data_IF_687908594865
#
_entry.id   IF_687908594865
#
_cell.length_a   1.000
_cell.length_b   1.000
_cell.length_c   1.000
_cell.angle_alpha   90.00
_cell.angle_beta   90.00
_cell.angle_gamma   90.00
#
_symmetry.space_group_name_H-M   'P 1'
#
loop_
_entity.id
_entity.type
_entity.pdbx_description
1 polymer ?
#
# COMPACT_ATOMS: atom_id res chain seq x y z
N UNK A 1 -8.34 -2.01 7.66
CA UNK A 1 -8.00 -0.60 8.40
C UNK A 1 -8.55 -0.18 9.65
N UNK A 2 -10.30 -0.38 9.85
CA UNK A 2 -10.89 -0.23 11.52
C UNK A 2 -10.17 -1.20 12.49
N UNK A 3 -9.66 -2.44 12.04
CA UNK A 3 -8.75 -3.24 13.21
C UNK A 3 -7.44 -2.57 13.54
N UNK A 4 -6.98 -1.83 12.89
CA UNK A 4 -5.49 -1.42 12.88
C UNK A 4 -5.53 -0.07 13.67
N UNK A 5 -6.63 0.95 13.42
CA UNK A 5 -7.30 2.10 14.03
C UNK A 5 -7.74 1.75 15.33
N UNK A 6 -7.87 0.44 15.57
CA UNK A 6 -7.97 -0.12 16.92
C UNK A 6 -7.11 -0.33 17.85
N UNK A 7 -5.98 -0.27 17.22
CA UNK A 7 -4.66 -1.05 17.72
C UNK A 7 -4.56 -0.22 19.16
N UNK A 8 -3.75 -0.67 19.75
CA UNK A 8 -2.96 0.07 20.83
C UNK A 8 -1.78 0.61 20.65
N UNK A 9 -1.17 0.03 19.22
CA UNK A 9 0.28 0.66 19.14
C UNK A 9 0.30 0.63 17.52
N UNK A 10 -0.54 1.72 16.58
CA UNK A 10 -0.94 1.37 15.34
C UNK A 10 0.75 1.79 14.67
N UNK A 11 1.16 1.26 13.93
CA UNK A 11 2.63 1.62 13.24
C UNK A 11 2.07 2.01 11.77
N UNK A 12 1.39 2.32 11.40
CA UNK A 12 1.29 2.81 9.83
C UNK A 12 0.85 4.38 9.78
N UNK A 13 0.93 5.06 8.58
CA UNK A 13 0.63 6.71 8.35
C UNK A 13 -0.05 6.17 7.52
N UNK A 14 -1.25 7.17 7.60
CA UNK A 14 -1.94 7.37 6.28
C UNK A 14 -1.61 9.15 5.79
N UNK A 15 -1.88 9.03 4.15
CA UNK A 15 -1.67 9.82 3.40
C UNK A 15 -2.78 10.28 2.51
N UNK A 16 -2.65 11.89 2.29
CA UNK A 16 -3.56 12.48 1.87
C UNK A 16 -3.75 12.45 0.23
N UNK A 17 -5.02 12.53 -0.36
CA UNK A 17 -4.51 12.15 -1.86
C UNK A 17 -3.81 13.01 -2.13
N UNK A 18 -2.91 13.97 -2.13
CA UNK A 18 -2.17 14.93 -2.82
C UNK A 18 -0.97 14.16 -2.12
N UNK A 19 -0.42 14.30 -0.95
CA UNK A 19 0.31 13.31 -0.25
C UNK A 19 0.77 11.83 -1.12
N UNK A 20 -0.34 10.83 -1.14
CA UNK A 20 -0.53 9.98 -1.87
C UNK A 20 0.29 9.56 -3.26
N UNK A 21 -0.08 10.79 -3.94
CA UNK A 21 0.46 11.15 -5.24
C UNK A 21 1.75 11.65 -5.24
N UNK A 22 2.36 12.35 -4.36
CA UNK A 22 3.86 12.50 -3.93
C UNK A 22 4.91 11.49 -3.59
N UNK A 23 3.73 10.55 -2.69
CA UNK A 23 4.25 9.26 -2.51
C UNK A 23 4.43 8.44 -4.16
N UNK A 24 3.62 8.16 -4.85
CA UNK A 24 4.03 7.80 -6.02
C UNK A 24 4.69 7.98 -6.97
N UNK A 25 4.91 9.59 -7.23
CA UNK A 25 5.67 10.29 -7.75
C UNK A 25 7.28 9.96 -7.44
N UNK A 26 7.59 10.19 -6.31
CA UNK A 26 8.83 9.67 -5.85
C UNK A 26 9.23 7.98 -5.66
N UNK A 27 8.15 7.20 -6.40
CA UNK A 27 8.92 5.66 -6.54
C UNK A 27 8.62 5.80 -8.30
N UNK A 28 8.43 7.02 -9.24
CA UNK A 28 8.04 6.81 -10.10
C UNK A 28 6.94 6.60 -11.07
N UNK A 29 5.58 6.29 -10.20
CA UNK A 29 4.36 6.65 -10.97
C UNK A 29 3.80 7.67 -10.82
N UNK A 30 4.16 8.32 -11.95
CA UNK A 30 2.94 9.67 -12.47
C UNK A 30 2.15 9.40 -12.72
N UNK A 31 0.82 10.21 -11.45
CA UNK A 31 -0.24 10.26 -11.47
C UNK A 31 -1.04 11.60 -11.25
N UNK A 32 -2.24 11.95 -11.40
CA UNK A 32 -2.99 13.20 -10.99
C UNK A 32 -4.67 12.71 -10.44
N UNK A 33 -4.30 13.28 -9.69
CA UNK A 33 -5.78 13.13 -8.82
C UNK A 33 -7.47 12.17 -10.02
N UNK A 34 -7.72 12.65 -10.63
CA UNK A 34 -8.55 11.85 -12.06
C UNK A 34 -8.30 10.33 -12.04
N UNK A 35 -7.01 10.06 -11.99
CA UNK A 35 -6.54 8.51 -11.92
C UNK A 35 -7.11 8.05 -11.02
N UNK A 36 -6.41 8.56 -9.28
CA UNK A 36 -7.11 8.11 -8.44
C UNK A 36 -9.00 7.75 -7.93
N UNK A 37 -9.40 8.77 -9.01
CA UNK A 37 -10.83 8.84 -8.65
C UNK A 37 -11.18 7.90 -9.68
N UNK A 38 -10.58 7.44 -11.12
CA UNK A 38 -10.72 6.21 -11.51
C UNK A 38 -10.29 5.07 -11.27
N UNK A 39 -9.31 5.14 -10.67
CA UNK A 39 -9.47 3.51 -10.10
C UNK A 39 -10.12 3.18 -8.90
N UNK A 40 -10.66 4.38 -7.79
CA UNK A 40 -11.68 3.76 -7.08
C UNK A 40 -13.66 3.89 -7.58
N UNK A 41 -13.66 4.42 -8.84
CA UNK A 41 -14.38 4.33 -10.08
C UNK A 41 -14.53 2.93 -10.65
N UNK A 42 -13.64 2.29 -10.50
CA UNK A 42 -13.41 0.97 -11.03
C UNK A 42 -13.14 -0.41 -10.16
N UNK A 43 -13.31 0.06 -8.65
CA UNK A 43 -13.79 -0.61 -7.70
C UNK A 43 -11.59 -1.54 -7.52
N UNK A 44 -11.25 -0.86 -8.37
CA UNK A 44 -9.17 -1.64 -8.55
C UNK A 44 -8.67 -1.15 -7.18
N UNK A 45 -8.67 0.41 -6.85
CA UNK A 45 -7.93 0.94 -5.80
C UNK A 45 -9.23 2.05 -4.90
N UNK A 46 -9.09 2.38 -3.67
CA UNK A 46 -9.86 2.75 -3.17
C UNK A 46 -9.19 3.59 -1.95
N UNK A 47 -9.51 5.09 -1.68
CA UNK A 47 -9.12 5.30 -0.50
C UNK A 47 -9.53 3.85 1.11
N UNK A 48 -8.14 3.73 1.89
CA UNK A 48 -8.18 3.36 2.88
C UNK A 48 -9.23 3.71 4.11
N UNK A 49 -9.86 4.67 3.99
CA UNK A 49 -10.78 5.68 4.91
C UNK A 49 -11.02 6.96 4.03
N UNK A 50 -12.19 7.64 4.28
CA UNK A 50 -12.74 9.18 4.42
C UNK A 50 -13.18 9.58 5.51
N UNK A 51 -12.79 10.76 5.33
CA UNK A 51 -12.85 11.76 6.95
C UNK A 51 -13.37 12.88 6.41
N UNK A 52 -14.77 12.76 7.34
CA UNK A 52 -16.08 13.78 7.81
C UNK A 52 -15.03 15.50 8.27
N UNK A 53 -15.42 16.48 7.87
CA UNK A 53 -14.80 17.52 8.36
C UNK A 53 -15.27 18.04 9.81
N UNK A 54 -13.53 17.92 10.83
CA UNK A 54 -13.48 17.68 12.22
C UNK A 54 -14.63 19.26 12.28
N UNK A 55 -15.78 18.83 13.42
CA UNK A 55 -16.66 19.98 14.33
C UNK A 55 -15.25 21.06 15.25
N UNK A 56 -14.58 22.05 14.38
CA UNK A 56 -14.63 23.39 15.61
C UNK A 56 -15.24 24.30 14.72
N UNK A 57 -15.28 25.58 15.06
CA UNK A 57 -16.13 26.57 14.93
C UNK A 57 -15.15 27.80 14.10
N UNK A 58 -13.91 27.26 14.48
CA UNK A 58 -12.83 28.18 13.21
C UNK A 58 -11.95 27.65 12.93
N UNK A 59 -11.42 27.79 11.57
CA UNK A 59 -10.32 27.37 11.10
C UNK A 59 -9.72 26.11 10.16
N UNK A 60 -10.43 25.19 9.96
CA UNK A 60 -10.02 24.03 9.58
C UNK A 60 -11.43 23.93 8.25
N UNK A 61 -11.23 24.57 7.41
CA UNK A 61 -12.05 24.08 6.15
C UNK A 61 -10.96 23.15 5.06
N UNK A 62 -10.25 22.63 5.59
CA UNK A 62 -9.35 21.38 4.89
C UNK A 62 -8.85 20.65 5.88
N UNK A 63 -8.78 19.13 4.69
CA UNK A 63 -8.40 18.29 5.01
C UNK A 63 -7.28 18.22 6.13
N UNK A 64 -6.86 17.93 7.33
CA UNK A 64 -5.75 17.98 7.86
C UNK A 64 -4.25 17.61 7.17
N UNK A 65 -3.43 18.51 6.95
CA UNK A 65 -1.94 17.84 6.30
C UNK A 65 -1.04 17.09 7.46
N UNK A 66 -1.50 16.88 8.79
CA UNK A 66 -0.85 15.88 9.29
C UNK A 66 -2.08 15.09 10.31
N UNK A 67 -2.38 13.79 10.03
CA UNK A 67 -2.99 13.46 11.13
C UNK A 67 -2.06 12.31 11.78
N UNK A 68 -2.56 12.56 13.21
CA UNK A 68 -2.18 11.48 14.00
C UNK A 68 -2.88 10.68 14.57
N UNK A 69 -2.22 9.22 14.92
CA UNK A 69 -2.65 8.30 15.56
C UNK A 69 -3.89 8.70 16.29
N UNK A 70 -3.79 9.67 17.16
CA UNK A 70 -4.71 9.65 18.31
C UNK A 70 -5.57 10.32 18.28
N UNK A 71 -5.51 11.58 16.74
CA UNK A 71 -6.59 12.09 16.23
C UNK A 71 -7.42 11.67 15.37
N UNK A 72 -7.01 10.76 14.97
CA UNK A 72 -7.82 9.46 13.81
C UNK A 72 -8.86 8.73 15.39
N UNK A 73 -7.77 8.32 15.77
CA UNK A 73 -8.84 7.53 16.87
C UNK A 73 -10.10 8.35 17.38
N UNK A 74 -9.80 9.40 18.00
CA UNK A 74 -10.07 10.72 18.51
C UNK A 74 -11.57 10.76 17.27
N UNK A 75 -11.57 10.72 16.04
CA UNK A 75 -12.40 11.02 14.71
C UNK A 75 -13.39 9.70 14.58
N UNK A 76 -12.26 8.41 15.16
CA UNK A 76 -13.45 7.20 14.71
C UNK A 76 -14.58 7.22 16.10
N UNK A 77 -14.42 7.75 17.33
CA UNK A 77 -15.22 7.70 17.95
C UNK A 77 -16.11 8.94 18.01
N UNK A 78 -16.44 9.85 16.96
CA UNK A 78 -17.05 10.63 16.80
C UNK A 78 -17.42 10.49 15.40
N UNK A 79 -17.47 9.03 14.87
CA UNK A 79 -18.45 9.22 13.81
C UNK A 79 -17.96 9.73 12.73
N UNK A 80 -16.73 10.56 12.55
CA UNK A 80 -16.16 11.33 11.48
C UNK A 80 -15.36 10.60 10.35
N UNK A 81 -15.08 9.43 10.99
CA UNK A 81 -14.86 8.49 10.06
C UNK A 81 -15.33 7.44 9.15
N UNK A 82 -15.16 7.35 7.96
CA UNK A 82 -16.21 6.08 6.60
C UNK A 82 -14.99 5.32 6.09
N UNK A 83 -15.05 3.91 6.04
CA UNK A 83 -14.85 3.26 5.72
C UNK A 83 -15.15 2.53 4.37
N UNK A 84 -14.53 2.88 2.97
CA UNK A 84 -15.23 2.88 1.57
C UNK A 84 -15.48 0.80 1.74
N UNK A 85 -16.72 0.31 1.38
CA UNK A 85 -17.76 -0.76 0.52
C UNK A 85 -17.56 -0.79 -0.80
N UNK A 86 -17.91 -1.98 -1.02
CA UNK A 86 -17.96 -2.41 -2.50
C UNK A 86 -19.10 -1.83 -3.20
N UNK A 87 -18.80 -1.45 -4.07
CA UNK A 87 -20.10 -0.27 -4.89
C UNK A 87 -20.56 0.56 -4.83
N UNK A 88 -19.68 1.58 -3.54
CA UNK A 88 -19.87 2.78 -3.06
C UNK A 88 -19.81 3.81 -3.73
N UNK A 89 -19.01 3.77 -4.94
CA UNK A 89 -18.46 5.37 -5.56
C UNK A 89 -19.57 5.85 -6.10
N UNK A 90 -18.86 7.08 -5.52
CA UNK A 90 -19.60 8.38 -6.42
C UNK A 90 -18.45 9.74 -6.68
N UNK A 91 -18.89 10.30 -7.52
CA UNK A 91 -17.87 11.19 -7.63
C UNK A 91 -17.26 12.06 -6.98
N UNK A 92 -15.90 12.34 -7.37
CA UNK A 92 -15.64 13.16 -5.55
C UNK A 92 -16.07 14.19 -5.11
N UNK A 93 -16.31 14.83 -6.32
CA UNK A 93 -17.23 16.01 -5.74
C UNK A 93 -18.52 16.05 -4.87
N UNK A 94 -19.06 14.92 -4.75
CA UNK A 94 -20.41 14.76 -4.20
C UNK A 94 -20.04 14.24 -3.14
N UNK A 95 -18.76 13.58 -2.28
CA UNK A 95 -18.67 13.18 -1.26
C UNK A 95 -18.13 14.37 -0.24
N UNK A 96 -19.49 15.02 -0.30
CA UNK A 96 -19.80 15.77 0.74
C UNK A 96 -20.07 15.65 2.61
N UNK A 97 -19.77 16.03 3.29
CA UNK A 97 -20.06 15.97 4.70
C UNK A 97 -21.47 16.80 5.40
N UNK A 98 -21.96 16.78 6.52
CA UNK A 98 -23.52 17.15 6.53
C UNK A 98 -23.34 18.92 6.24
N UNK A 99 -22.22 19.62 5.97
CA UNK A 99 -22.33 20.79 6.04
C UNK A 99 -21.94 21.56 4.15
N UNK A 100 -21.62 20.44 3.45
CA UNK A 100 -21.29 20.70 2.27
C UNK A 100 -19.59 20.66 2.32
N UNK A 101 -18.89 20.43 2.82
CA UNK A 101 -17.43 20.82 2.74
C UNK A 101 -16.70 18.88 1.74
N UNK A 102 -16.09 18.84 1.36
CA UNK A 102 -15.58 17.84 0.51
C UNK A 102 -14.72 16.93 1.92
N UNK A 103 -15.36 15.41 1.58
CA UNK A 103 -14.26 14.61 2.16
C UNK A 103 -12.80 14.67 1.81
N UNK A 104 -11.98 14.00 2.95
CA UNK A 104 -10.74 13.90 2.86
C UNK A 104 -10.47 12.45 2.08
N UNK A 105 -9.94 12.25 1.14
CA UNK A 105 -9.73 10.40 0.94
C UNK A 105 -8.39 10.37 1.06
N UNK A 106 -8.26 9.28 2.46
CA UNK A 106 -6.44 8.78 2.81
C UNK A 106 -6.58 7.39 1.93
N UNK A 107 -5.20 7.29 2.29
CA UNK A 107 -4.43 5.88 1.53
C UNK A 107 -3.25 5.55 2.78
N UNK A 108 -2.88 4.61 1.86
CA UNK A 108 -1.86 3.95 2.75
C UNK A 108 -0.72 3.54 1.70
N UNK A 109 0.58 4.02 2.28
CA UNK A 109 2.05 3.60 1.74
C UNK A 109 2.05 2.30 0.97
N UNK A 110 1.48 1.12 1.58
CA UNK A 110 1.27 0.01 1.02
C UNK A 110 0.17 -0.23 -0.08
N UNK A 111 -0.57 0.86 -0.48
CA UNK A 111 -1.36 0.60 -1.76
C UNK A 111 -0.28 0.85 -2.95
N UNK A 112 1.03 1.39 -2.73
CA UNK A 112 1.96 1.28 -3.79
C UNK A 112 2.01 -0.08 -4.97
N UNK A 113 1.64 -1.37 -4.14
CA UNK A 113 2.18 -2.24 -4.93
C UNK A 113 1.27 -2.37 -5.57
N UNK A 114 -0.48 -2.39 -5.33
CA UNK A 114 -1.18 -2.50 -6.13
C UNK A 114 -1.31 -1.43 -6.76
N UNK A 115 -1.03 0.01 -7.15
CA UNK A 115 -0.81 0.69 -7.70
C UNK A 115 0.31 0.47 -9.28
N UNK A 116 1.35 0.00 -8.89
CA UNK A 116 2.40 -0.59 -9.75
C UNK A 116 1.94 -1.46 -10.83
N UNK A 117 1.10 -2.29 -10.01
CA UNK A 117 0.62 -3.71 -10.88
C UNK A 117 -0.24 -3.47 -11.62
N UNK A 118 -1.26 -2.73 -11.01
CA UNK A 118 -2.59 -2.22 -11.92
C UNK A 118 -2.13 -0.99 -13.51
N UNK A 119 -1.06 -0.30 -12.72
CA UNK A 119 -0.57 0.51 -13.80
C UNK A 119 0.82 0.24 -14.72
N UNK A 120 0.74 -0.84 -14.41
CA UNK A 120 1.55 -1.53 -15.89
C UNK A 120 0.53 -1.93 -16.50
N UNK A 121 -0.30 -2.47 -15.62
CA UNK A 121 -1.08 -4.31 -16.34
C UNK A 121 -2.21 -3.46 -17.24
N UNK A 122 -2.15 -2.22 -17.07
CA UNK A 122 -3.63 -1.35 -17.74
C UNK A 122 -2.66 -0.22 -18.88
N UNK A 123 -1.76 -0.17 -19.02
CA UNK A 123 -0.58 0.33 -20.14
C UNK A 123 -1.46 -0.02 -21.28
N UNK A 124 -2.25 0.53 -21.99
CA UNK A 124 -2.25 0.38 -23.69
C UNK A 124 -0.54 0.55 -24.15
N UNK A 125 0.01 -0.17 -24.72
CA UNK A 125 0.97 -0.57 -25.23
C UNK A 125 0.98 -0.92 -27.10
N UNK A 126 1.22 0.86 -27.91
CA UNK A 126 1.28 0.80 -29.74
C UNK A 126 2.70 0.31 -29.74
N UNK A 127 2.87 -0.65 -30.47
CA UNK A 127 4.41 -0.84 -31.45
C UNK A 127 4.55 0.37 -32.25
N UNK A 128 5.63 0.73 -32.58
CA UNK A 128 5.70 1.58 -33.64
C UNK A 128 5.48 0.89 -35.17
N UNK A 129 5.98 -0.61 -35.31
CA UNK A 129 5.56 -1.45 -36.44
C UNK A 129 4.18 -1.28 -36.48
N UNK A 130 3.45 -1.64 -35.51
CA UNK A 130 2.03 -2.31 -35.34
C UNK A 130 1.38 -0.80 -35.46
N UNK A 131 1.89 0.55 -35.33
CA UNK A 131 1.18 1.96 -35.72
C UNK A 131 0.88 1.89 -37.10
N UNK A 132 2.56 1.71 -37.38
CA UNK A 132 2.48 2.21 -38.96
C UNK A 132 1.59 0.83 -40.14
N UNK A 133 1.18 0.14 -39.43
CA UNK A 133 0.79 -1.09 -40.20
C UNK A 133 -0.89 -0.98 -40.22
N UNK A 134 -1.28 0.28 -39.12
CA UNK A 134 -2.66 0.54 -39.12
C UNK A 134 -3.38 0.87 -40.44
N UNK A 135 -4.01 0.25 -41.15
CA UNK A 135 -4.95 0.22 -42.81
C UNK A 135 -5.93 1.31 -42.83
N UNK A 136 -6.80 0.44 -41.24
CA UNK A 136 -7.95 1.19 -41.26
C UNK A 136 -8.02 1.45 -39.26
N UNK A 137 -8.08 2.61 -39.04
CA UNK A 137 -8.11 3.54 -37.76
C UNK A 137 -9.29 3.41 -36.95
N UNK A 138 -10.33 3.34 -37.44
CA UNK A 138 -11.17 3.38 -36.51
C UNK A 138 -11.68 2.04 -36.40
N UNK A 139 -11.87 1.18 -36.62
CA UNK A 139 -11.75 -0.67 -36.98
C UNK A 139 -10.52 -1.07 -35.55
N UNK A 140 -9.34 -0.63 -35.66
CA UNK A 140 -8.29 -0.64 -34.91
C UNK A 140 -8.73 0.12 -33.19
N UNK A 141 -9.03 0.92 -33.36
CA UNK A 141 -9.51 1.42 -32.11
C UNK A 141 -10.61 0.72 -31.52
N UNK A 142 -11.80 0.41 -32.13
CA UNK A 142 -12.50 -0.39 -31.22
C UNK A 142 -12.13 -1.25 -31.02
N UNK A 143 -11.61 -2.28 -31.90
CA UNK A 143 -10.94 -3.47 -31.57
C UNK A 143 -9.71 -3.39 -30.37
N UNK A 144 -9.49 -2.57 -29.96
CA UNK A 144 -8.45 -2.19 -28.67
C UNK A 144 -9.31 -2.00 -27.73
N UNK A 145 -10.38 -0.96 -27.68
CA UNK A 145 -11.34 0.08 -26.56
C UNK A 145 -11.96 -1.16 -26.30
N UNK A 146 -12.15 -2.60 -27.08
CA UNK A 146 -13.27 -3.89 -26.90
C UNK A 146 -12.09 -4.99 -25.55
N UNK A 147 -10.95 -5.04 -26.23
CA UNK A 147 -10.04 -6.00 -25.41
C UNK A 147 -9.35 -4.84 -24.02
N UNK A 148 -9.22 -3.83 -24.31
CA UNK A 148 -9.00 -2.81 -23.05
C UNK A 148 -10.22 -3.02 -22.20
N UNK A 149 -11.45 -3.16 -22.20
CA UNK A 149 -12.58 -3.64 -21.69
C UNK A 149 -12.46 -4.84 -20.90
N UNK A 150 -12.33 -5.87 -21.89
CA UNK A 150 -11.44 -7.12 -21.01
C UNK A 150 -11.03 -7.03 -19.88
N UNK A 151 -9.54 -6.54 -20.48
CA UNK A 151 -8.41 -6.51 -19.70
C UNK A 151 -8.47 -5.69 -18.08
N UNK A 152 -9.34 -4.95 -18.43
CA UNK A 152 -9.85 -4.07 -17.14
C UNK A 152 -11.04 -4.73 -16.19
N UNK A 153 -11.38 -5.46 -16.83
CA UNK A 153 -12.66 -6.34 -15.76
C UNK A 153 -11.71 -7.76 -15.19
N UNK A 154 -10.78 -8.47 -15.89
CA UNK A 154 -9.63 -9.07 -15.62
C UNK A 154 -9.14 -9.16 -14.64
N UNK A 155 -8.27 -7.57 -14.24
CA UNK A 155 -7.50 -6.30 -13.58
C UNK A 155 -8.11 -6.13 -12.68
N UNK A 156 -9.37 -5.83 -12.66
CA UNK A 156 -10.76 -5.92 -11.04
C UNK A 156 -10.71 -7.03 -10.59
N UNK A 157 -11.07 -7.94 -11.36
CA UNK A 157 -11.11 -9.69 -9.97
C UNK A 157 -9.82 -9.65 -9.48
N UNK A 158 -8.58 -9.47 -10.27
CA UNK A 158 -7.30 -9.78 -9.99
C UNK A 158 -7.11 -8.68 -8.63
N UNK A 159 -7.15 -7.72 -8.61
CA UNK A 159 -7.38 -6.80 -7.37
C UNK A 159 -7.76 -6.74 -6.27
N UNK A 160 -9.97 -7.49 -6.45
CA UNK A 160 -10.31 -8.28 -5.47
C UNK A 160 -9.79 -8.92 -4.85
N UNK A 161 -9.67 -10.14 -5.73
CA UNK A 161 -9.29 -11.42 -5.51
C UNK A 161 -7.92 -11.92 -4.78
N UNK A 162 -6.48 -10.91 -5.23
CA UNK A 162 -5.43 -11.07 -4.78
C UNK A 162 -4.75 -9.95 -4.41
N UNK A 163 -4.62 -8.58 -4.99
CA UNK A 163 -3.91 -7.83 -4.37
C UNK A 163 -4.97 -6.86 -2.78
N UNK A 164 -5.53 -6.88 -3.21
CA UNK A 164 -6.29 -6.07 -1.89
C UNK A 164 -6.15 -6.91 -0.87
N UNK A 165 -6.62 -8.53 -0.44
CA UNK A 165 -6.28 -9.01 0.56
C UNK A 165 -4.53 -9.11 1.14
N UNK A 166 -4.10 -8.93 -0.11
CA UNK A 166 -2.26 -9.17 -0.03
C UNK A 166 -2.08 -7.82 0.58
N UNK A 167 -2.34 -6.18 0.41
CA UNK A 167 -2.27 -5.37 1.10
C UNK A 167 -2.58 -5.25 2.45
N UNK A 168 -4.16 -5.36 2.57
CA UNK A 168 -4.77 -5.67 3.74
C UNK A 168 -3.78 -6.56 5.10
N UNK A 169 -3.54 -7.41 4.53
CA UNK A 169 -2.31 -8.43 5.21
C UNK A 169 -1.21 -7.64 5.82
N UNK A 170 -0.07 -7.22 4.01
CA UNK A 170 1.29 -6.21 5.00
C UNK A 170 0.78 -5.22 5.89
N UNK A 171 -0.45 -4.35 6.12
CA UNK A 171 -1.17 -3.39 6.62
C UNK A 171 -1.14 -4.01 8.27
N UNK A 172 -1.70 -5.34 7.95
CA UNK A 172 -1.63 -5.95 9.81
C UNK A 172 -0.39 -6.21 9.89
N UNK A 173 0.78 -6.58 8.93
CA UNK A 173 2.12 -6.80 10.09
C UNK A 173 2.73 -5.42 10.28
N UNK A 174 2.28 -4.19 9.87
CA UNK A 174 3.48 -2.77 10.05
C UNK A 174 3.32 -3.16 11.66
N UNK A 175 1.85 -3.06 11.84
CA UNK A 175 2.03 -3.08 13.69
C UNK A 175 3.17 -3.18 14.82
N UNK A 176 3.43 -4.84 13.97
CA UNK A 176 4.06 -5.74 15.04
C UNK A 176 5.46 -5.44 14.24
N UNK A 177 6.21 -5.74 13.08
CA UNK A 177 7.23 -5.78 12.19
C UNK A 177 7.82 -4.67 11.65
N UNK A 178 6.47 -3.60 11.33
CA UNK A 178 7.54 -1.99 10.46
C UNK A 178 8.85 -1.39 11.54
N UNK A 179 8.63 -1.17 12.67
CA UNK A 179 9.49 -0.80 14.06
C UNK A 179 10.94 -1.34 13.45
N UNK A 180 11.33 -2.78 13.48
CA UNK A 180 12.10 -3.58 13.23
C UNK A 180 13.00 -3.60 12.03
N UNK A 181 12.17 -3.27 11.06
CA UNK A 181 12.61 -3.63 9.54
C UNK A 181 13.27 -1.93 9.19
N UNK A 182 12.00 -1.20 9.58
CA UNK A 182 12.11 0.16 9.02
C UNK A 182 13.18 1.35 9.58
N UNK A 183 13.31 0.67 10.96
CA UNK A 183 13.87 1.31 12.22
C UNK A 183 13.24 2.61 12.09
N UNK A 184 11.74 2.52 12.15
CA UNK A 184 11.35 4.08 12.52
C UNK A 184 9.89 3.80 13.32
N UNK A 185 9.80 4.24 14.43
CA UNK A 185 8.38 3.71 15.39
C UNK A 185 7.85 5.28 15.32
N UNK A 186 6.31 4.77 14.88
CA UNK A 186 5.82 5.76 15.00
C UNK A 186 4.88 5.85 16.47
N UNK A 187 5.23 6.55 17.33
CA UNK A 187 4.76 6.76 18.53
C UNK A 187 4.38 7.67 18.66
N UNK A 188 3.79 8.03 19.92
CA UNK A 188 3.21 9.24 20.40
C UNK A 188 4.18 10.49 21.47
N UNK A 189 4.19 11.45 22.08
CA UNK A 189 4.76 12.38 22.44
C UNK A 189 6.02 12.56 23.58
N UNK A 190 6.11 10.77 23.96
CA UNK A 190 6.91 10.05 23.92
C UNK A 190 7.71 9.24 24.11
N UNK A 191 8.61 9.21 22.93
CA UNK A 191 8.69 8.12 21.67
C UNK A 191 9.92 6.62 22.73
N UNK A 192 11.21 7.06 23.54
CA UNK A 192 11.09 6.23 24.48
C UNK A 192 9.82 5.37 25.17
N UNK A 193 9.73 5.98 25.79
CA UNK A 193 8.90 5.26 26.71
C UNK A 193 7.74 4.30 25.99
N UNK A 194 7.30 5.22 24.94
CA UNK A 194 6.53 4.43 24.09
C UNK A 194 7.41 3.21 23.55
N UNK A 195 8.20 3.26 22.67
CA UNK A 195 8.73 1.93 22.32
C UNK A 195 9.03 0.96 23.21
N UNK A 196 9.59 1.44 24.27
CA UNK A 196 9.38 0.38 25.42
C UNK A 196 8.13 -0.36 25.58
N UNK A 197 6.99 -0.02 25.47
CA UNK A 197 5.47 -0.09 25.97
C UNK A 197 5.47 -1.00 24.61
N UNK A 198 6.10 -0.43 23.36
CA UNK A 198 5.21 -1.44 22.05
C UNK A 198 6.38 -2.75 21.82
N UNK A 199 7.72 -2.62 22.24
CA UNK A 199 8.54 -4.01 22.63
C UNK A 199 7.62 -4.80 23.57
N UNK A 200 7.31 -4.30 25.04
CA UNK A 200 6.59 -5.11 25.86
C UNK A 200 5.07 -5.69 25.09
N UNK A 201 4.36 -5.32 25.04
CA UNK A 201 3.46 -5.42 24.10
C UNK A 201 3.54 -6.55 23.06
N UNK A 202 4.53 -6.00 22.17
CA UNK A 202 5.22 -7.35 20.77
C UNK A 202 5.36 -8.51 21.32
N UNK A 203 5.90 -8.78 22.62
CA UNK A 203 6.86 -9.69 23.38
C UNK A 203 5.84 -10.51 24.21
N UNK A 204 4.69 -9.83 24.64
CA UNK A 204 3.91 -10.59 25.95
C UNK A 204 2.19 -10.38 25.29
N UNK A 205 1.77 -9.93 24.31
CA UNK A 205 0.61 -9.81 24.42
C UNK A 205 0.37 -9.76 22.61
N UNK A 206 1.15 -9.68 21.36
CA UNK A 206 1.18 -9.34 20.25
C UNK A 206 0.94 -10.94 19.45
N UNK A 207 0.00 -11.39 18.83
CA UNK A 207 -0.67 -12.78 18.71
C UNK A 207 -0.23 -12.57 16.89
N UNK A 208 0.11 -13.68 16.38
CA UNK A 208 0.37 -13.90 14.68
C UNK A 208 -0.71 -14.55 14.65
N UNK A 209 -1.35 -15.10 15.19
CA UNK A 209 -3.00 -15.83 15.40
C UNK A 209 -4.02 -15.06 14.43
N UNK A 210 -3.51 -13.89 15.45
CA UNK A 210 -4.84 -12.84 15.25
C UNK A 210 -4.63 -12.63 13.92
N UNK A 211 -3.54 -12.42 13.74
CA UNK A 211 -3.30 -11.48 11.87
C UNK A 211 -3.70 -12.85 10.97
N UNK A 212 -3.25 -14.24 11.20
CA UNK A 212 -4.22 -15.41 10.52
C UNK A 212 -5.85 -15.03 10.57
N UNK A 213 -6.18 -15.09 11.68
CA UNK A 213 -7.83 -14.80 11.52
C UNK A 213 -8.46 -13.60 11.43
N UNK A 214 -7.71 -12.65 11.36
CA UNK A 214 -8.11 -11.55 10.42
C UNK A 214 -7.95 -11.23 8.88
N UNK A 215 -6.97 -11.94 8.48
CA UNK A 215 -6.91 -11.60 7.11
C UNK A 215 -7.29 -12.94 6.44
N UNK A 216 -7.20 -14.10 6.63
CA UNK A 216 -8.15 -15.68 5.90
C UNK A 216 -7.05 -16.08 5.01
N UNK A 217 -5.77 -15.25 5.26
CA UNK A 217 -4.08 -16.31 4.40
C UNK A 217 -4.46 -17.50 4.94
N UNK A 218 -3.84 -18.63 4.41
CA UNK A 218 -3.48 -19.87 4.81
C UNK A 218 -1.77 -19.74 4.64
N UNK A 219 -0.90 -20.85 5.01
CA UNK A 219 0.69 -20.70 5.55
C UNK A 219 0.57 -20.79 3.54
N UNK A 220 0.37 -21.51 2.83
CA UNK A 220 0.74 -21.28 1.29
C UNK A 220 0.65 -20.04 0.95
N UNK A 221 -0.45 -19.63 1.19
CA UNK A 221 -0.42 -18.21 0.85
C UNK A 221 0.38 -16.77 1.27
N UNK A 222 0.92 -17.23 2.44
CA UNK A 222 1.82 -16.41 3.27
C UNK A 222 3.11 -16.85 2.79
N UNK A 223 3.67 -17.84 2.26
CA UNK A 223 4.85 -18.45 1.28
C UNK A 223 4.83 -17.87 0.16
N UNK A 224 3.32 -17.60 -0.39
CA UNK A 224 3.55 -17.48 -1.99
C UNK A 224 3.77 -16.14 -1.94
N UNK A 225 2.86 -14.97 -0.81
CA UNK A 225 3.67 -13.82 -0.82
C UNK A 225 4.12 -13.42 -0.82
N UNK A 226 5.44 -14.01 0.21
CA UNK A 226 7.10 -13.86 0.45
C UNK A 226 7.61 -13.81 -0.88
N UNK A 227 7.33 -15.37 -1.54
CA UNK A 227 7.97 -15.23 -2.65
C UNK A 227 7.87 -14.17 -4.08
N UNK A 228 7.05 -13.64 -4.04
CA UNK A 228 6.40 -12.98 -5.02
C UNK A 228 6.93 -11.32 -4.68
N UNK A 229 7.11 -10.86 -3.50
CA UNK A 229 7.64 -9.81 -3.23
C UNK A 229 8.87 -9.59 -3.38
N UNK A 230 9.54 -10.61 -2.82
CA UNK A 230 11.02 -11.05 -3.03
C UNK A 230 11.51 -11.20 -4.29
N UNK A 231 10.81 -11.94 -5.38
CA UNK A 231 10.81 -11.94 -6.59
C UNK A 231 10.21 -10.31 -7.92
N UNK A 232 9.69 -10.26 -7.25
CA UNK A 232 9.51 -8.68 -8.23
C UNK A 232 10.69 -8.06 -8.21
N UNK A 233 11.56 -7.37 -7.28
CA UNK A 233 12.68 -7.31 -6.79
C UNK A 233 13.91 -7.39 -7.95
N UNK A 234 13.38 -8.41 -8.79
CA UNK A 234 14.80 -8.88 -9.98
C UNK A 234 15.06 -7.85 -10.65
N UNK A 235 14.43 -7.02 -11.26
CA UNK A 235 14.24 -5.44 -11.86
C UNK A 235 15.09 -4.10 -10.83
N UNK A 236 15.60 -4.66 -9.52
CA UNK A 236 16.45 -4.06 -8.56
C UNK A 236 17.67 -3.06 -9.75
N UNK A 237 17.79 -1.73 -9.83
CA UNK A 237 18.61 -1.11 -10.19
C UNK A 237 20.07 -1.37 -9.53
N UNK A 238 19.61 -1.37 -8.32
CA UNK A 238 20.73 -1.80 -7.16
C UNK A 238 20.78 -3.01 -7.07
N UNK A 239 20.61 -4.00 -7.56
CA UNK A 239 20.46 -5.38 -7.30
C UNK A 239 22.18 -6.09 -6.95
N UNK A 240 22.87 -5.46 -8.22
CA UNK A 240 24.32 -5.65 -7.96
C UNK A 240 25.11 -5.33 -6.75
N UNK A 241 24.32 -4.78 -5.89
CA UNK A 241 25.46 -3.70 -5.01
C UNK A 241 24.31 -3.92 -3.36
N UNK A 242 23.84 -5.42 -3.65
CA UNK A 242 23.80 -5.54 -2.12
C UNK A 242 24.23 -5.53 -1.08
N UNK A 243 25.31 -6.37 -0.83
CA UNK A 243 26.51 -5.96 0.23
C UNK A 243 26.63 -4.56 0.95
N UNK A 244 26.49 -3.74 -0.15
CA UNK A 244 26.79 -2.08 -0.01
C UNK A 244 25.15 -1.85 0.02
N UNK A 245 24.26 -2.27 0.11
CA UNK A 245 22.78 -1.83 0.27
C UNK A 245 22.89 -2.17 1.88
N UNK A 246 23.36 -3.29 2.24
CA UNK A 246 23.37 -3.48 3.74
C UNK A 246 23.62 -3.03 5.01
N UNK A 247 24.50 -2.07 4.75
CA UNK A 247 25.53 -1.34 5.45
C UNK A 247 24.66 0.09 5.60
N UNK A 248 24.50 0.26 4.31
CA UNK A 248 23.53 1.66 4.23
C UNK A 248 22.30 2.23 5.24
N UNK A 249 22.81 3.04 6.08
CA UNK A 249 21.30 3.64 7.21
C UNK A 249 19.93 3.41 6.08
N UNK A 250 19.28 3.07 7.00
CA UNK A 250 17.85 3.15 6.27
C UNK A 250 17.63 4.42 5.71
N UNK A 251 17.77 5.36 6.71
CA UNK A 251 17.09 6.91 6.25
C UNK A 251 17.97 7.57 5.11
N UNK A 252 19.08 6.88 4.51
CA UNK A 252 19.62 7.58 3.09
C UNK A 252 19.08 6.63 2.49
N UNK A 253 19.04 5.29 2.63
CA UNK A 253 17.95 4.46 1.36
C UNK A 253 16.47 5.23 1.06
N UNK A 254 16.02 6.04 2.11
CA UNK A 254 14.81 6.54 1.62
C UNK A 254 15.24 7.82 0.32
N UNK A 255 15.74 8.51 0.14
CA UNK A 255 16.64 9.16 -0.69
C UNK A 255 16.83 8.77 -1.91
N UNK A 256 16.05 7.56 -2.21
CA UNK A 256 16.51 7.36 -3.34
C UNK A 256 15.01 7.57 -4.33
N UNK A 257 14.85 7.32 -5.41
CA UNK A 257 13.85 7.93 -6.29
C UNK A 257 13.81 6.68 -7.49
N UNK A 258 12.28 6.13 -7.70
CA UNK A 258 11.99 5.30 -8.94
C UNK A 258 11.95 4.39 -8.48
N UNK A 259 12.66 3.36 -9.68
CA UNK A 259 12.48 2.10 -9.51
C UNK A 259 12.87 1.50 -8.15
N UNK A 260 14.52 2.08 -7.85
CA UNK A 260 15.37 1.56 -6.62
C UNK A 260 14.65 1.89 -5.51
N UNK A 261 13.62 2.85 -5.17
CA UNK A 261 12.80 3.42 -3.89
C UNK A 261 11.83 2.37 -3.69
N UNK A 262 11.02 1.70 -5.04
CA UNK A 262 10.19 1.04 -4.98
C UNK A 262 10.62 -0.64 -4.20
N UNK A 263 11.95 -0.65 -5.31
CA UNK A 263 12.16 -2.21 -4.42
C UNK A 263 12.95 -2.11 -2.90
N UNK A 264 12.49 -0.69 -2.73
CA UNK A 264 13.30 -0.76 -1.26
C UNK A 264 12.11 -1.01 -0.25
N UNK A 265 10.90 -0.57 -1.02
CA UNK A 265 9.57 -1.09 0.43
C UNK A 265 9.17 -2.27 -0.31
N UNK A 266 9.37 -2.86 -1.35
CA UNK A 266 9.30 -4.30 -1.70
C UNK A 266 10.33 -5.35 -0.47
N UNK A 267 11.28 -4.79 -0.52
CA UNK A 267 12.73 -5.18 0.54
C UNK A 267 11.93 -5.26 1.88
N UNK A 268 11.46 -4.29 2.00
CA UNK A 268 10.97 -3.88 3.58
C UNK A 268 9.43 -4.92 3.73
N UNK A 269 8.59 -4.85 2.99
CA UNK A 269 7.26 -6.22 3.13
C UNK A 269 7.98 -7.19 3.28
N UNK A 270 8.63 -7.89 2.21
CA UNK A 270 9.36 -9.26 2.23
C UNK A 270 9.72 -9.73 3.16
N UNK A 271 10.80 -8.97 4.04
CA UNK A 271 11.15 -8.76 5.15
C UNK A 271 10.10 -8.96 6.62
N UNK A 272 9.27 -8.08 6.50
CA UNK A 272 7.96 -8.32 7.56
C UNK A 272 7.28 -9.58 7.41
N UNK A 273 7.25 -10.20 5.83
CA UNK A 273 6.18 -11.37 5.83
C UNK A 273 7.24 -12.25 6.66
N UNK A 274 8.39 -12.10 5.87
CA UNK A 274 9.59 -13.38 7.01
C UNK A 274 9.79 -13.49 7.94
N UNK A 275 9.59 -12.24 9.17
CA UNK A 275 9.77 -12.20 10.30
C UNK A 275 8.03 -12.96 10.85
N UNK A 276 7.21 -12.56 10.05
CA UNK A 276 6.02 -13.21 10.36
C UNK A 276 5.95 -14.77 10.10
N UNK A 277 6.58 -14.92 9.09
CA UNK A 277 7.00 -16.70 9.07
C UNK A 277 7.56 -17.51 10.00
N UNK A 278 8.66 -16.55 10.41
CA UNK A 278 9.55 -17.09 11.63
C UNK A 278 8.39 -17.50 12.92
N UNK A 279 7.82 -15.87 12.90
CA UNK A 279 7.40 -15.91 14.51
C UNK A 279 5.90 -17.25 14.60
N UNK A 280 5.06 -17.60 13.80
CA UNK A 280 4.13 -18.26 13.84
C UNK A 280 4.87 -19.64 13.38
N UNK A 281 5.24 -19.51 12.35
CA UNK A 281 5.51 -21.46 11.69
C UNK A 281 7.25 -21.59 12.29
N UNK A 282 7.68 -21.09 12.93
CA UNK A 282 9.08 -21.35 13.47
C UNK A 282 10.02 -21.68 12.42
N UNK A 283 9.73 -21.24 10.59
CA UNK A 283 10.49 -21.28 9.86
C UNK A 283 11.52 -20.16 8.94
N UNK A 284 12.61 -20.66 9.02
CA UNK A 284 13.76 -19.55 8.62
C UNK A 284 13.98 -19.75 6.88
N UNK A 285 13.27 -18.73 6.11
CA UNK A 285 13.12 -18.57 4.84
C UNK A 285 14.32 -17.27 4.37
N UNK A 286 15.04 -17.80 3.42
CA UNK A 286 16.17 -16.96 3.38
C UNK A 286 15.68 -15.39 2.90
N UNK A 287 16.94 -14.76 3.28
CA UNK A 287 16.89 -13.24 3.41
C UNK A 287 15.90 -13.03 1.58
N UNK A 288 15.63 -11.88 1.83
CA UNK A 288 14.75 -11.52 0.27
C UNK A 288 15.90 -11.22 -1.28
N UNK A 289 17.43 -10.55 -0.23
CA UNK A 289 18.37 -10.33 -1.31
C UNK A 289 19.29 -12.09 -1.63
N UNK A 290 19.21 -12.65 -1.15
CA UNK A 290 19.25 -14.04 -1.05
C UNK A 290 18.69 -14.76 -1.75
N UNK A 291 17.76 -14.91 -2.37
CA UNK A 291 16.57 -15.14 -3.38
C UNK A 291 17.22 -15.79 -4.98
N UNK A 292 18.32 -14.78 -5.41
CA UNK A 292 18.61 -14.71 -6.40
C UNK A 292 19.83 -15.55 -6.64
N UNK A 293 20.55 -16.18 -5.87
CA UNK A 293 21.70 -16.97 -6.21
C UNK A 293 21.34 -18.07 -6.69
N UNK A 294 20.03 -19.03 -6.62
CA UNK A 294 19.55 -20.08 -6.55
C UNK A 294 19.24 -20.13 -8.63
N UNK A 295 20.57 -20.23 -9.59
CA UNK A 295 20.03 -20.23 -11.08
C UNK A 295 19.06 -21.28 -10.76
N UNK A 296 17.81 -20.73 -11.11
CA UNK A 296 16.48 -21.79 -11.73
C UNK A 296 17.15 -22.05 -13.32
N UNK A 297 17.90 -23.20 -13.15
CA UNK A 297 17.81 -24.10 -15.42
C UNK A 297 16.57 -24.78 -15.08
#
# INVERSE_FOLDING_TARGET
>A
MKILLQSKFPQFRLLDSKEFLDHLKKRGIKRQISDLEFYDKMNMIKPVLRLHGALQESVFKRCPKTLSMLSLQDYLTQNLVEFPSDNDYKIWKEWVDKWGDPLCMYYHPVQIVGFEHVTNGVKLHLGVQKFLDITDPVNYVTIVKKNYLKDLKGWQKSMKDHWLPRMGFLMLLEESYSPDVTQEYFGGTNLNTSFEKWQEWKSNEFSTKSVIQNSSFTKEDIFALYNLLARINHDDPLGNWFPLQSIIKKSRKRQLIGEALVSQDYYDFATMVRHFIKDEFNEDVLPPDDLGDDKWH
#
